data_IF_458344764187
#
_entry.id   IF_458344764187
#
_cell.length_a   1.000
_cell.length_b   1.000
_cell.length_c   1.000
_cell.angle_alpha   90.00
_cell.angle_beta   90.00
_cell.angle_gamma   90.00
#
_symmetry.space_group_name_H-M   'P 1'
#
loop_
_entity.id
_entity.type
_entity.pdbx_description
1 polymer ?
#
# COMPACT_ATOMS: atom_id res chain seq x y z
N UNK A 1 12.74 11.37 -6.12
CA UNK A 1 13.65 10.24 -6.34
C UNK A 1 14.86 10.99 -5.10
N UNK A 2 15.72 9.72 -4.72
CA UNK A 2 16.47 10.02 -3.10
C UNK A 2 18.23 9.40 -4.62
N UNK A 3 18.69 9.90 -3.67
CA UNK A 3 20.09 9.61 -4.20
C UNK A 3 21.07 8.27 -3.24
N UNK A 4 22.09 7.66 -3.76
CA UNK A 4 22.42 7.00 -2.81
C UNK A 4 22.74 7.08 -1.21
N UNK A 5 23.11 8.43 -1.40
CA UNK A 5 23.87 9.11 0.01
C UNK A 5 22.28 9.88 0.56
N UNK A 6 20.95 9.13 0.16
CA UNK A 6 19.57 9.62 1.21
C UNK A 6 18.83 10.71 1.10
N UNK A 7 19.64 11.77 -0.11
CA UNK A 7 19.56 13.52 -0.05
C UNK A 7 18.78 12.97 -1.40
N UNK A 8 17.33 14.06 -1.19
CA UNK A 8 16.52 14.25 -2.38
C UNK A 8 17.15 15.00 -3.72
N UNK A 9 17.57 13.93 -4.70
CA UNK A 9 18.21 13.88 -6.02
C UNK A 9 17.13 15.01 -6.58
N UNK A 10 15.93 14.44 -6.54
CA UNK A 10 15.26 15.41 -7.75
C UNK A 10 13.94 14.79 -6.93
N UNK A 11 12.80 16.11 -6.77
CA UNK A 11 11.84 16.42 -5.85
C UNK A 11 10.52 16.01 -6.68
N UNK A 12 10.49 16.49 -8.18
CA UNK A 12 9.80 16.48 -8.93
C UNK A 12 9.92 15.42 -10.36
N UNK A 13 10.52 14.22 -9.66
CA UNK A 13 10.74 12.98 -10.94
C UNK A 13 9.63 12.61 -11.61
N UNK A 14 8.62 12.45 -11.29
CA UNK A 14 7.70 12.32 -11.90
C UNK A 14 6.48 13.34 -11.76
N UNK A 15 6.01 14.03 -12.35
CA UNK A 15 5.74 15.52 -12.60
C UNK A 15 4.13 16.17 -13.26
N UNK A 16 3.08 15.59 -12.14
CA UNK A 16 1.73 15.45 -13.05
C UNK A 16 1.28 17.39 -13.95
N UNK A 17 2.34 17.82 -13.91
CA UNK A 17 2.06 18.96 -14.28
C UNK A 17 2.59 19.30 -15.99
N UNK A 18 3.14 18.18 -16.07
CA UNK A 18 3.87 18.36 -17.22
C UNK A 18 3.01 17.03 -18.13
N UNK A 19 3.18 17.88 -19.56
CA UNK A 19 2.36 17.02 -20.43
C UNK A 19 2.81 15.35 -20.75
N UNK A 20 1.67 14.50 -20.71
CA UNK A 20 1.69 13.49 -20.62
C UNK A 20 2.29 12.52 -19.50
N UNK A 21 1.53 13.08 -18.19
CA UNK A 21 2.04 12.57 -16.71
C UNK A 21 0.43 12.88 -16.57
N UNK A 22 -0.46 12.32 -15.70
CA UNK A 22 -1.03 12.25 -15.24
C UNK A 22 -1.20 11.31 -13.92
N UNK A 23 -1.80 12.49 -12.63
CA UNK A 23 -1.58 12.53 -11.62
C UNK A 23 -2.99 13.06 -10.63
N UNK A 24 -3.71 12.51 -10.15
CA UNK A 24 -5.12 12.86 -9.31
C UNK A 24 -4.77 13.24 -7.89
N UNK A 25 -4.74 11.85 -7.05
CA UNK A 25 -4.60 11.88 -6.13
C UNK A 25 -3.33 10.39 -5.78
N UNK A 26 -2.25 10.12 -6.23
CA UNK A 26 -1.12 9.28 -5.88
C UNK A 26 -1.14 9.01 -4.17
N UNK A 27 -1.09 7.86 -4.01
CA UNK A 27 -0.95 7.11 -2.58
C UNK A 27 0.06 6.17 -2.47
N UNK A 28 -0.06 4.61 -2.16
CA UNK A 28 0.55 4.23 -2.22
C UNK A 28 1.14 3.39 -3.72
N UNK A 29 2.66 3.68 -3.42
CA UNK A 29 3.58 2.83 -4.94
C UNK A 29 4.58 1.68 -4.74
N UNK A 30 4.67 1.23 -5.68
CA UNK A 30 5.88 0.04 -5.53
C UNK A 30 6.19 -0.06 -6.93
N UNK A 31 7.44 -0.62 -6.51
CA UNK A 31 8.08 -1.05 -7.87
C UNK A 31 8.36 -2.59 -8.41
N UNK A 32 8.02 -3.22 -9.53
CA UNK A 32 7.89 -4.03 -9.71
C UNK A 32 8.19 -4.43 -11.17
N UNK A 33 9.59 -5.47 -11.59
CA UNK A 33 9.83 -5.58 -13.27
C UNK A 33 10.32 -4.31 -13.41
N UNK A 34 10.72 -3.78 -13.04
CA UNK A 34 11.49 -2.30 -13.52
C UNK A 34 10.84 -1.07 -13.76
N UNK A 35 8.87 -1.49 -13.61
CA UNK A 35 8.23 -1.19 -13.54
C UNK A 35 7.42 -0.10 -12.18
N UNK A 36 7.14 1.39 -11.71
CA UNK A 36 6.66 1.94 -10.80
C UNK A 36 5.52 1.74 -10.99
N UNK A 37 4.30 1.37 -10.32
CA UNK A 37 2.52 1.02 -9.90
C UNK A 37 2.41 2.68 -9.08
N UNK A 38 1.63 3.08 -9.02
CA UNK A 38 0.92 4.04 -8.47
C UNK A 38 -0.25 3.66 -8.49
N UNK A 39 -0.78 4.19 -6.74
CA UNK A 39 -2.34 3.96 -7.00
C UNK A 39 -2.55 5.77 -7.29
N UNK A 40 -4.06 5.88 -7.82
CA UNK A 40 -4.26 6.80 -7.97
C UNK A 40 -5.65 6.99 -8.23
N UNK A 41 -6.71 6.97 -7.11
CA UNK A 41 -7.75 7.15 -7.09
C UNK A 41 -8.65 5.51 -7.30
N UNK A 42 -9.27 5.65 -8.81
CA UNK A 42 -9.09 4.61 -9.18
C UNK A 42 -8.64 3.74 -10.59
N UNK A 43 -7.65 4.30 -11.05
CA UNK A 43 -6.77 3.61 -11.96
C UNK A 43 -5.30 3.56 -11.01
N UNK A 44 -5.08 2.28 -11.66
CA UNK A 44 -3.09 2.11 -11.15
C UNK A 44 -2.08 2.83 -12.27
N UNK A 45 -1.78 3.64 -11.91
CA UNK A 45 -0.62 4.19 -12.93
C UNK A 45 0.68 3.88 -13.35
N UNK A 46 1.16 3.54 -14.10
CA UNK A 46 2.35 2.83 -14.12
C UNK A 46 3.64 3.74 -15.17
N UNK A 47 4.98 4.07 -14.12
CA UNK A 47 5.50 4.33 -14.94
C UNK A 47 7.23 3.86 -15.15
N UNK A 48 7.89 4.36 -16.57
CA UNK A 48 9.03 3.56 -16.57
C UNK A 48 10.02 4.22 -15.28
N UNK A 49 10.55 3.37 -15.01
CA UNK A 49 11.34 3.53 -13.47
C UNK A 49 12.66 4.08 -13.77
N UNK A 50 13.41 4.30 -14.95
CA UNK A 50 14.65 5.14 -15.05
C UNK A 50 14.69 6.28 -15.83
N UNK A 51 13.24 6.49 -16.88
CA UNK A 51 13.09 7.94 -17.27
C UNK A 51 11.99 8.59 -16.29
N UNK A 52 10.60 8.04 -15.08
CA UNK A 52 9.68 8.31 -15.47
C UNK A 52 8.60 9.06 -15.96
N UNK A 53 8.84 8.33 -17.28
CA UNK A 53 7.94 8.78 -18.55
C UNK A 53 6.85 7.44 -18.31
N UNK A 54 5.12 8.01 -17.88
CA UNK A 54 4.08 7.37 -18.22
C UNK A 54 3.86 6.13 -19.10
N UNK A 55 4.06 4.86 -18.28
CA UNK A 55 3.67 3.60 -19.65
C UNK A 55 2.05 3.66 -19.94
N UNK A 56 0.90 3.96 -19.07
CA UNK A 56 -0.07 3.14 -18.70
C UNK A 56 -0.84 3.39 -17.50
N UNK A 57 -1.88 3.30 -18.19
CA UNK A 57 -3.10 3.87 -17.01
C UNK A 57 -4.02 2.33 -16.81
N UNK A 58 -3.86 1.48 -15.91
CA UNK A 58 -4.66 0.09 -15.26
C UNK A 58 -6.29 0.81 -14.56
N UNK A 59 -7.11 0.75 -15.29
CA UNK A 59 -8.57 1.55 -14.70
C UNK A 59 -8.92 -0.44 -13.66
N UNK A 60 -9.42 0.28 -12.65
CA UNK A 60 -10.34 -0.80 -11.44
C UNK A 60 -11.48 -0.42 -11.69
N UNK A 61 -12.31 -1.02 -12.39
CA UNK A 61 -13.80 -0.97 -12.11
C UNK A 61 -14.28 -1.26 -11.15
N UNK A 62 -15.05 0.18 -10.62
CA UNK A 62 -16.03 -0.19 -9.29
C UNK A 62 -14.94 0.07 -7.94
N UNK A 63 -13.82 0.77 -7.95
CA UNK A 63 -13.15 0.97 -6.97
C UNK A 63 -13.09 2.03 -6.99
N UNK A 64 -12.83 2.63 -5.85
CA UNK A 64 -13.90 4.22 -5.12
C UNK A 64 -12.21 4.98 -4.58
N UNK A 65 -11.39 4.33 -4.04
CA UNK A 65 -10.49 5.16 -3.41
C UNK A 65 -8.95 3.66 -3.16
N UNK A 66 -8.28 3.46 -4.25
CA UNK A 66 -7.02 2.88 -4.19
C UNK A 66 -5.92 3.30 -3.19
N UNK A 67 -5.63 2.86 -2.73
CA UNK A 67 -4.62 3.38 -1.27
C UNK A 67 -3.47 2.47 -1.62
N UNK A 68 -3.19 1.24 -1.65
CA UNK A 68 -1.31 0.75 -1.68
C UNK A 68 -1.30 -0.17 -2.90
N UNK A 69 -0.05 -0.37 -2.76
CA UNK A 69 0.28 -1.36 -3.96
C UNK A 69 1.41 -1.76 -3.29
N UNK A 70 1.78 -2.94 -3.46
CA UNK A 70 2.67 -3.74 -3.12
C UNK A 70 3.40 -5.22 -4.42
N UNK A 71 4.35 -5.00 -4.14
CA UNK A 71 5.17 -6.29 -5.71
C UNK A 71 4.40 -7.63 -5.04
N UNK A 72 3.91 -8.26 -6.50
CA UNK A 72 3.83 -9.70 -6.29
C UNK A 72 5.26 -10.54 -6.51
N UNK A 73 5.16 -11.49 -5.98
CA UNK A 73 6.39 -12.65 -5.88
C UNK A 73 6.27 -13.21 -7.79
N UNK A 74 5.08 -13.68 -7.65
CA UNK A 74 4.78 -13.95 -9.41
C UNK A 74 4.55 -12.58 -10.02
N UNK A 75 5.28 -11.56 -10.08
CA UNK A 75 5.12 -10.53 -10.54
C UNK A 75 3.77 -9.61 -10.72
N UNK A 76 4.23 -8.80 -11.39
CA UNK A 76 3.37 -7.82 -11.03
C UNK A 76 2.85 -6.98 -9.90
N UNK A 77 1.74 -6.77 -9.12
CA UNK A 77 1.17 -5.94 -7.88
C UNK A 77 -0.31 -6.16 -7.22
N UNK A 78 -0.25 -6.15 -5.95
CA UNK A 78 -1.00 -6.10 -5.25
C UNK A 78 -1.92 -4.97 -5.01
N UNK A 79 -2.83 -4.34 -5.13
CA UNK A 79 -3.34 -2.92 -5.25
C UNK A 79 -4.77 -3.55 -4.06
N UNK A 80 -5.30 -2.56 -3.20
CA UNK A 80 -5.54 -2.15 -2.19
C UNK A 80 -7.01 -1.29 -2.38
N UNK A 81 -8.12 -1.46 -2.05
CA UNK A 81 -9.08 -0.27 -2.09
C UNK A 81 -9.78 0.24 -0.77
N UNK A 82 -9.83 1.49 -0.09
CA UNK A 82 -10.31 1.70 1.55
C UNK A 82 -11.51 1.45 1.05
N UNK A 83 -12.31 1.92 -0.27
CA UNK A 83 -13.60 1.87 -0.58
C UNK A 83 -14.32 3.38 0.39
N UNK A 84 -13.58 4.35 0.01
CA UNK A 84 -14.10 5.81 0.61
C UNK A 84 -14.47 6.60 -0.51
N UNK A 85 -15.27 7.37 -0.13
CA UNK A 85 -15.55 8.60 -1.42
C UNK A 85 -15.12 10.03 -1.22
N UNK A 86 -14.78 10.53 -2.12
CA UNK A 86 -14.67 12.07 -2.44
C UNK A 86 -14.17 12.68 -0.62
N UNK A 87 -15.49 12.56 0.11
CA UNK A 87 -15.84 13.14 1.52
C UNK A 87 -15.23 12.21 2.35
N UNK A 88 -14.51 11.35 1.88
CA UNK A 88 -13.89 10.08 3.16
C UNK A 88 -14.84 9.57 4.06
N UNK A 89 -16.18 9.03 3.27
CA UNK A 89 -16.95 8.89 3.65
C UNK A 89 -17.16 7.08 3.29
N UNK A 90 -17.69 5.93 4.18
CA UNK A 90 -17.46 4.71 3.26
C UNK A 90 -18.22 4.19 2.15
N UNK A 91 -17.68 4.09 1.17
CA UNK A 91 -18.62 3.05 0.17
C UNK A 91 -19.10 2.20 -0.32
N UNK A 92 -18.58 1.17 1.06
CA UNK A 92 -18.67 -0.45 0.26
C UNK A 92 -18.21 -1.16 -0.26
N UNK A 93 -17.18 -0.10 -1.33
CA UNK A 93 -16.22 -0.79 -2.15
C UNK A 93 -15.17 -1.47 -2.07
N UNK A 94 -15.03 -1.47 -0.80
CA UNK A 94 -13.80 -2.29 -0.14
C UNK A 94 -12.95 -3.98 -1.04
N UNK A 95 -11.97 -3.44 -1.26
CA UNK A 95 -11.16 -4.57 -2.25
C UNK A 95 -9.64 -4.92 -2.02
N UNK A 96 -9.50 -6.01 -2.58
CA UNK A 96 -8.12 -6.38 -2.64
C UNK A 96 -7.82 -6.84 -3.86
N UNK A 97 -7.45 -6.31 -5.30
CA UNK A 97 -7.36 -6.53 -6.43
C UNK A 97 -5.59 -6.83 -6.56
N UNK A 98 -5.58 -8.00 -7.61
CA UNK A 98 -3.95 -8.15 -8.15
C UNK A 98 -4.19 -7.85 -9.16
N UNK A 99 -3.03 -7.11 -9.85
CA UNK A 99 -2.64 -6.96 -11.50
C UNK A 99 -1.39 -8.02 -11.55
N UNK A 100 -1.54 -8.83 -12.67
CA UNK A 100 -0.72 -9.51 -13.06
C UNK A 100 0.67 -8.72 -14.03
N UNK A 101 1.24 -9.48 -14.28
CA UNK A 101 2.11 -9.59 -15.69
C UNK A 101 2.19 -8.77 -17.05
N UNK A 102 0.25 -8.93 -17.25
CA UNK A 102 0.00 -8.67 -18.35
C UNK A 102 -0.98 -7.59 -18.34
N UNK A 103 -1.08 -6.71 -17.35
CA UNK A 103 -1.88 -5.96 -16.79
C UNK A 103 -3.72 -6.23 -16.53
N UNK A 104 -3.94 -7.94 -16.49
CA UNK A 104 -5.21 -8.36 -16.32
C UNK A 104 -5.61 -8.15 -14.69
N UNK A 105 -6.24 -7.27 -13.80
CA UNK A 105 -7.28 -7.21 -12.71
C UNK A 105 -7.68 -8.39 -12.35
N UNK A 106 -6.91 -9.15 -11.36
CA UNK A 106 -8.10 -9.92 -10.20
C UNK A 106 -8.36 -9.58 -9.29
N UNK A 107 -9.83 -9.60 -9.37
CA UNK A 107 -10.22 -9.49 -7.68
C UNK A 107 -9.62 -10.29 -6.50
N UNK A 108 -9.25 -10.37 -5.86
CA UNK A 108 -8.72 -11.68 -4.79
C UNK A 108 -9.87 -11.52 -3.92
N UNK A 109 -10.37 -10.63 -3.33
CA UNK A 109 -11.20 -10.27 -2.04
C UNK A 109 -12.80 -8.03 -2.58
N UNK A 110 -13.68 -8.82 -2.39
CA UNK A 110 -14.32 -7.55 -2.54
C UNK A 110 -15.42 -7.93 -0.96
N UNK A 111 -15.67 -7.35 0.15
CA UNK A 111 -16.41 -6.99 0.70
C UNK A 111 -16.56 -5.55 2.03
N UNK A 112 -17.62 -5.22 2.51
CA UNK A 112 -17.83 -4.18 2.94
C UNK A 112 -17.16 -4.43 4.51
N UNK A 113 -16.91 -5.64 4.67
CA UNK A 113 -16.26 -6.24 5.62
C UNK A 113 -15.04 -6.41 5.99
N UNK A 114 -14.26 -5.85 4.91
CA UNK A 114 -12.31 -5.68 4.77
C UNK A 114 -12.06 -4.91 5.60
N UNK A 115 -12.83 -3.60 6.12
CA UNK A 115 -12.60 -2.72 7.07
C UNK A 115 -11.43 -2.21 6.89
N UNK A 116 -11.78 -1.33 5.40
CA UNK A 116 -11.22 0.08 5.01
C UNK A 116 -9.49 -0.55 4.45
N UNK A 117 -9.27 -1.69 4.03
CA UNK A 117 -8.04 -2.13 3.09
C UNK A 117 -7.12 -0.77 2.98
N UNK A 118 -5.94 -0.62 3.68
CA UNK A 118 -5.22 0.20 3.36
C UNK A 118 -3.53 -0.43 2.79
N UNK A 119 -2.70 -0.67 3.75
CA UNK A 119 -1.45 -0.75 3.64
C UNK A 119 -1.25 -2.50 3.38
N UNK A 120 -0.67 -2.99 2.26
CA UNK A 120 -0.74 -4.43 1.93
C UNK A 120 0.83 -5.09 1.73
N UNK A 121 0.99 -6.28 1.95
CA UNK A 121 2.19 -6.71 1.78
C UNK A 121 2.59 -8.18 1.38
N UNK A 122 3.04 -8.72 0.38
CA UNK A 122 3.35 -10.31 0.43
C UNK A 122 4.34 -10.65 1.06
N UNK A 123 4.22 -11.88 2.03
CA UNK A 123 5.92 -12.43 2.95
C UNK A 123 5.21 -13.99 2.93
N UNK A 124 6.52 -14.57 2.63
CA UNK A 124 6.75 -15.80 2.83
C UNK A 124 5.28 -16.57 2.25
N UNK A 125 4.70 -16.22 1.31
CA UNK A 125 3.45 -16.24 0.19
C UNK A 125 2.10 -16.46 0.70
N UNK A 126 2.09 -15.02 1.49
CA UNK A 126 0.96 -15.00 2.40
C UNK A 126 1.02 -13.53 1.93
N UNK A 127 -0.31 -12.93 1.92
CA UNK A 127 -0.66 -11.42 1.76
C UNK A 127 -1.81 -11.28 3.13
N UNK A 128 -0.43 -10.29 3.67
CA UNK A 128 -1.12 -9.06 4.89
C UNK A 128 -1.54 -7.76 4.64
N UNK A 129 -2.76 -7.55 5.12
CA UNK A 129 -3.31 -5.95 4.98
C UNK A 129 -3.46 -5.58 6.85
N UNK A 130 -3.34 -4.18 6.39
CA UNK A 130 -3.37 -3.52 7.41
C UNK A 130 -4.78 -2.12 7.10
N UNK A 131 -5.39 -1.79 7.90
CA UNK A 131 -6.86 -1.41 7.89
C UNK A 131 -7.28 -0.04 8.21
N UNK A 132 -7.23 1.04 7.16
CA UNK A 132 -7.94 2.89 8.39
C UNK A 132 -8.82 2.66 9.35
N UNK A 133 -9.92 2.12 8.58
CA UNK A 133 -11.52 1.89 9.69
C UNK A 133 -11.41 0.98 10.43
N UNK A 134 -11.01 0.04 10.49
CA UNK A 134 -11.33 -0.80 11.90
C UNK A 134 -10.03 -1.51 12.55
N UNK A 135 -8.99 -0.45 12.16
CA UNK A 135 -7.43 -0.29 13.03
C UNK A 135 -6.94 -1.88 12.93
N UNK A 136 -7.03 -2.92 11.87
CA UNK A 136 -7.12 -4.25 12.52
C UNK A 136 -5.59 -4.93 11.06
N UNK A 137 -4.98 -5.81 11.37
CA UNK A 137 -4.41 -6.70 10.48
C UNK A 137 -5.06 -8.04 10.44
N UNK A 138 -4.98 -8.39 9.18
CA UNK A 138 -5.23 -9.62 9.06
C UNK A 138 -4.17 -10.42 7.68
N UNK A 139 -4.51 -11.87 7.86
CA UNK A 139 -3.84 -12.43 6.30
C UNK A 139 -5.04 -13.15 5.43
N UNK A 140 -4.81 -12.20 4.29
CA UNK A 140 -6.34 -12.63 3.24
C UNK A 140 -6.23 -13.92 3.27
N UNK A 141 -7.09 -14.81 3.68
CA UNK A 141 -7.37 -16.15 3.42
C UNK A 141 -7.83 -16.50 1.79
N UNK A 142 -8.02 -17.64 1.18
CA UNK A 142 -8.13 -17.99 0.17
C UNK A 142 -9.79 -18.24 -0.36
N UNK A 143 -10.06 -18.45 0.77
CA UNK A 143 -11.95 -18.28 1.03
C UNK A 143 -12.27 -17.88 2.38
N UNK A 144 -13.60 -16.85 2.25
CA UNK A 144 -14.12 -16.28 3.35
C UNK A 144 -14.14 -15.50 4.18
N UNK A 145 -14.02 -14.79 4.92
CA UNK A 145 -13.55 -13.53 5.59
C UNK A 145 -12.34 -13.62 6.33
N UNK A 146 -11.41 -12.79 6.40
CA UNK A 146 -10.48 -12.62 6.88
C UNK A 146 -10.13 -12.30 8.69
N UNK A 147 -9.65 -13.53 9.39
CA UNK A 147 -9.61 -13.00 10.86
C UNK A 147 -8.93 -11.85 10.82
N UNK A 148 -9.27 -10.35 11.37
CA UNK A 148 -8.82 -9.47 12.09
C UNK A 148 -8.70 -9.12 13.50
N UNK A 149 -7.55 -9.06 13.21
CA UNK A 149 -6.20 -8.66 14.52
C UNK A 149 -6.54 -7.18 14.95
N UNK A 150 -6.55 -6.33 15.86
CA UNK A 150 -6.98 -5.17 16.13
C UNK A 150 -5.42 -4.97 16.72
N UNK A 151 -5.03 -3.63 16.42
CA UNK A 151 -3.73 -3.16 17.10
C UNK A 151 -4.54 -1.98 18.11
N UNK A 152 -3.51 -1.98 18.78
CA UNK A 152 -3.87 -0.86 19.86
C UNK A 152 -4.44 0.35 19.84
N UNK A 153 -3.79 1.11 18.87
CA UNK A 153 -4.19 2.21 18.43
C UNK A 153 -4.75 1.67 16.71
N UNK A 154 -5.97 2.53 16.26
CA UNK A 154 -6.53 2.36 14.53
C UNK A 154 -5.96 3.39 13.62
N UNK A 155 -6.62 3.59 12.62
CA UNK A 155 -5.80 4.10 11.40
C UNK A 155 -4.85 3.63 10.88
N UNK A 156 -4.36 2.33 10.59
CA UNK A 156 -3.37 1.68 10.02
C UNK A 156 -3.34 2.39 8.57
N UNK A 157 -1.95 2.60 8.35
CA UNK A 157 -2.02 2.70 6.97
C UNK A 157 -1.11 1.67 6.31
N UNK A 158 0.54 2.69 6.30
CA UNK A 158 1.49 1.13 6.25
C UNK A 158 1.98 0.03 6.67
N UNK A 159 2.34 -0.84 6.45
CA UNK A 159 3.04 -2.14 6.22
C UNK A 159 4.65 -2.85 5.68
N UNK A 160 5.20 -3.22 6.47
CA UNK A 160 6.50 -4.23 6.05
C UNK A 160 6.48 -5.17 6.58
N UNK A 161 7.23 -5.82 6.42
CA UNK A 161 7.53 -7.39 6.72
C UNK A 161 9.30 -7.73 7.21
N UNK A 162 10.18 -7.58 8.09
CA UNK A 162 11.16 -7.42 7.91
C UNK A 162 12.31 -8.83 7.32
N UNK A 163 12.96 -9.24 7.41
CA UNK A 163 13.92 -10.28 7.05
C UNK A 163 13.72 -11.52 8.28
N UNK A 164 13.57 -11.01 9.58
CA UNK A 164 13.23 -11.80 10.53
C UNK A 164 11.82 -12.00 10.56
N UNK A 165 11.04 -11.71 10.16
CA UNK A 165 9.27 -12.09 9.82
C UNK A 165 8.60 -11.11 11.12
N UNK A 166 9.60 -9.94 11.25
CA UNK A 166 8.34 -9.13 12.08
C UNK A 166 8.27 -7.97 11.55
N UNK A 167 7.20 -7.16 11.93
CA UNK A 167 6.17 -6.15 11.07
C UNK A 167 6.01 -5.19 11.51
N UNK A 168 6.38 -3.97 10.40
CA UNK A 168 6.30 -2.63 11.13
C UNK A 168 5.07 -2.15 10.48
N UNK A 169 4.45 -1.14 11.10
CA UNK A 169 3.32 -0.78 10.72
C UNK A 169 2.56 0.21 11.68
N UNK A 170 2.98 1.23 10.24
CA UNK A 170 2.35 2.66 11.00
C UNK A 170 1.12 2.87 11.67
N UNK A 171 0.46 3.62 12.31
CA UNK A 171 -0.74 4.31 13.07
C UNK A 171 -1.04 5.77 13.36
N UNK A 172 -1.68 5.73 12.58
CA UNK A 172 -2.62 7.70 12.53
C UNK A 172 -2.69 8.16 14.00
N UNK A 173 -3.50 7.32 14.28
CA UNK A 173 -4.39 7.47 15.45
C UNK A 173 -3.19 7.29 17.00
N UNK A 174 -2.16 6.19 16.51
CA UNK A 174 -1.15 6.04 17.24
C UNK A 174 -0.05 7.06 17.35
N UNK A 175 0.27 8.02 16.17
CA UNK A 175 1.64 8.41 15.96
C UNK A 175 2.58 8.27 15.88
N UNK A 176 2.71 7.25 15.80
CA UNK A 176 3.74 5.76 15.76
C UNK A 176 4.04 5.16 14.68
N UNK A 177 4.72 4.05 14.69
CA UNK A 177 4.86 2.38 14.62
C UNK A 177 4.71 1.56 15.26
N UNK A 178 4.01 0.16 15.10
CA UNK A 178 4.07 -0.77 15.93
C UNK A 178 5.28 -1.51 15.29
N UNK A 179 5.70 -2.30 16.32
CA UNK A 179 6.63 -3.24 15.80
C UNK A 179 6.13 -4.54 16.55
N UNK A 180 6.00 -5.53 15.98
CA UNK A 180 5.93 -7.28 16.10
C UNK A 180 5.58 -8.02 15.53
N UNK A 181 4.39 -8.70 15.96
CA UNK A 181 4.22 -10.23 15.22
C UNK A 181 2.97 -9.96 15.93
N UNK A 182 1.57 -10.92 15.36
CA UNK A 182 0.19 -11.03 15.55
C UNK A 182 0.52 -11.70 17.23
N UNK A 183 -0.66 -10.61 17.82
CA UNK A 183 -0.68 -10.98 19.29
C UNK A 183 0.74 -10.32 20.40
N UNK A 184 1.47 -9.92 19.76
CA UNK A 184 3.02 -8.88 20.31
C UNK A 184 3.02 -7.81 19.74
N UNK A 185 2.81 -6.69 20.14
CA UNK A 185 2.84 -5.16 19.56
C UNK A 185 3.63 -4.75 20.46
N UNK A 186 4.69 -3.66 20.15
CA UNK A 186 5.70 -3.11 20.71
C UNK A 186 5.34 -1.65 20.14
N UNK A 187 4.64 -0.16 21.33
CA UNK A 187 4.81 0.82 20.23
C UNK A 187 5.82 1.67 20.40
N UNK A 188 6.59 2.26 19.26
CA UNK A 188 7.82 2.70 19.59
C UNK A 188 8.13 4.34 19.88
N UNK A 189 6.43 4.69 20.23
CA UNK A 189 6.26 5.97 20.82
C UNK A 189 7.02 7.40 20.30
N UNK A 190 6.85 7.23 18.95
CA UNK A 190 7.83 7.65 17.88
C UNK A 190 7.03 9.28 17.90
N UNK A 191 5.95 9.62 18.10
CA UNK A 191 5.09 10.86 17.87
C UNK A 191 5.41 11.42 16.56
N UNK A 192 5.10 10.65 15.87
CA UNK A 192 4.89 11.60 14.39
C UNK A 192 3.73 11.28 14.07
N UNK A 193 3.38 12.95 13.78
CA UNK A 193 2.30 13.17 12.77
C UNK A 193 1.90 12.42 11.85
N UNK A 194 0.57 11.76 11.41
CA UNK A 194 0.43 11.34 10.35
C UNK A 194 1.19 10.53 9.88
N UNK A 195 1.77 9.34 10.06
CA UNK A 195 2.67 8.55 9.81
C UNK A 195 2.01 7.85 8.51
N UNK A 196 1.75 8.00 7.19
CA UNK A 196 2.01 7.42 6.44
C UNK A 196 2.64 5.59 5.74
N UNK A 197 2.11 5.72 4.34
CA UNK A 197 3.19 3.84 3.85
C UNK A 197 4.61 4.33 4.66
N UNK A 198 5.20 3.04 4.28
CA UNK A 198 6.44 2.65 4.56
C UNK A 198 7.31 1.63 3.45
N UNK A 199 8.46 1.99 3.52
CA UNK A 199 9.30 1.04 2.67
C UNK A 199 10.41 0.62 3.55
N UNK A 200 10.83 -0.46 3.29
CA UNK A 200 12.11 -1.10 3.55
C UNK A 200 13.09 -1.84 2.47
N UNK A 201 14.27 -0.87 2.75
CA UNK A 201 15.41 -1.14 1.88
C UNK A 201 16.17 -2.80 2.12
N UNK A 202 16.18 -3.68 1.66
CA UNK A 202 16.82 -4.34 2.32
C UNK A 202 17.98 -4.39 2.28
N UNK A 203 18.73 -4.02 1.33
CA UNK A 203 20.25 -3.94 1.23
C UNK A 203 21.14 -2.91 1.82
N UNK A 204 20.27 -2.08 2.38
CA UNK A 204 21.06 -0.96 2.65
C UNK A 204 20.39 -1.31 4.37
N UNK A 205 19.47 -2.27 5.13
CA UNK A 205 18.81 -2.58 5.95
C UNK A 205 17.88 -1.03 6.65
N UNK A 206 17.74 -0.05 6.10
CA UNK A 206 17.06 1.36 6.24
C UNK A 206 15.87 0.84 5.90
N UNK A 207 14.88 1.50 7.02
CA UNK A 207 13.11 2.11 6.32
C UNK A 207 12.86 3.54 6.51
N UNK A 208 12.07 3.96 5.39
CA UNK A 208 11.23 4.98 4.76
C UNK A 208 10.21 5.28 5.10
#
# INVERSE_FOLDING_TARGET
>A
KLGPDRKVKDLKWIDGSKPGIKLDAPKGMAISDGVLYVADISVVRKFELAAGRQLADIEIAGSTFLNDVAPRKAGGVFVTDTGMSAKLEPTGTDAIYAIDKTDKVITLAKSATLGGPNGIVEANGKIYVVTARTGALYQLPAKGEPKQEKLPKGDLDGIVVLPDGTFLISSWDGKTLYRGKPGAWEDLQLGIEAPADLGYDTKRKFGV
#
